data_IF_958540772663
#
_entry.id   IF_958540772663
#
_cell.length_a   1.000
_cell.length_b   1.000
_cell.length_c   1.000
_cell.angle_alpha   90.00
_cell.angle_beta   90.00
_cell.angle_gamma   90.00
#
_symmetry.space_group_name_H-M   'P 1'
#
loop_
_entity.id
_entity.type
_entity.pdbx_description
1 polymer ?
#
# COMPACT_ATOMS: atom_id res chain seq x y z
N UNK A 1 7.85 8.10 -6.15
CA UNK A 1 8.64 6.56 -6.47
C UNK A 1 9.51 6.81 -7.72
N UNK A 2 8.41 7.28 -8.92
CA UNK A 2 9.32 7.45 -10.50
C UNK A 2 10.62 8.08 -10.36
N UNK A 3 10.38 9.42 -10.16
CA UNK A 3 11.18 10.51 -9.90
C UNK A 3 12.78 9.67 -9.21
N UNK A 4 12.50 9.09 -7.88
CA UNK A 4 13.23 8.95 -7.12
C UNK A 4 14.19 7.53 -7.79
N UNK A 5 13.91 7.21 -8.64
CA UNK A 5 15.17 5.97 -9.23
C UNK A 5 14.18 5.11 -9.44
N UNK A 6 13.07 4.87 -9.50
CA UNK A 6 11.81 3.62 -9.50
C UNK A 6 11.27 3.46 -11.28
N UNK A 7 12.33 4.27 -12.04
CA UNK A 7 11.77 4.56 -13.97
C UNK A 7 11.50 2.74 -14.58
N UNK A 8 11.85 1.75 -13.77
CA UNK A 8 11.45 0.68 -14.72
C UNK A 8 10.21 -0.32 -14.51
N UNK A 9 9.87 0.75 -13.33
CA UNK A 9 8.14 0.29 -12.28
C UNK A 9 7.36 0.64 -13.49
N UNK A 10 5.92 0.06 -13.45
CA UNK A 10 4.93 0.65 -14.08
C UNK A 10 4.05 0.73 -12.88
N UNK A 11 3.63 1.54 -12.66
CA UNK A 11 2.08 2.40 -11.84
C UNK A 11 0.80 2.20 -12.16
N UNK A 12 -0.01 1.13 -11.56
CA UNK A 12 -0.84 0.98 -11.46
C UNK A 12 -1.59 1.69 -10.32
N UNK A 13 -1.69 3.02 -10.49
CA UNK A 13 -2.20 4.15 -9.25
C UNK A 13 -4.12 4.88 -9.45
N UNK A 14 -4.37 4.62 -8.44
CA UNK A 14 -5.44 5.06 -9.03
C UNK A 14 -6.43 5.61 -7.41
N UNK A 15 -6.98 6.99 -7.59
CA UNK A 15 -7.63 7.55 -6.61
C UNK A 15 -8.64 7.22 -5.90
N UNK A 16 -8.26 6.61 -4.19
CA UNK A 16 -9.01 6.17 -3.31
C UNK A 16 -9.51 4.58 -3.80
N UNK A 17 -8.56 3.69 -4.25
CA UNK A 17 -8.43 2.59 -4.09
C UNK A 17 -8.49 1.79 -3.48
N UNK A 18 -9.18 0.66 -3.08
CA UNK A 18 -8.86 -0.18 -1.86
C UNK A 18 -8.88 -1.69 -2.69
N UNK A 19 -8.72 -2.81 -1.36
CA UNK A 19 -8.65 -4.00 -1.80
C UNK A 19 -10.16 -4.44 -2.73
N UNK A 20 -11.27 -3.98 -2.30
CA UNK A 20 -12.48 -4.28 -2.57
C UNK A 20 -12.74 -3.97 -3.78
N UNK A 21 -12.20 -3.14 -4.48
CA UNK A 21 -12.17 -2.39 -5.82
C UNK A 21 -11.84 -3.54 -6.68
N UNK A 22 -10.55 -4.18 -6.30
CA UNK A 22 -9.80 -4.82 -7.27
C UNK A 22 -10.27 -6.03 -7.22
N UNK A 23 -10.94 -6.57 -6.20
CA UNK A 23 -11.70 -8.26 -6.24
C UNK A 23 -12.82 -8.09 -6.83
N UNK A 24 -13.72 -6.66 -6.77
CA UNK A 24 -15.23 -6.43 -7.71
C UNK A 24 -14.84 -6.34 -9.04
N UNK A 25 -13.42 -6.04 -9.75
CA UNK A 25 -13.19 -5.83 -10.79
C UNK A 25 -13.86 -4.42 -11.28
N UNK A 26 -13.98 -3.56 -10.30
CA UNK A 26 -14.10 -2.20 -10.60
C UNK A 26 -13.43 -1.19 -11.97
N UNK A 27 -14.42 -0.82 -12.24
CA UNK A 27 -13.06 0.32 -13.58
C UNK A 27 -12.73 1.80 -12.39
N UNK A 28 -11.45 1.97 -13.09
CA UNK A 28 -10.88 2.51 -12.59
C UNK A 28 -10.33 3.97 -13.10
N UNK A 29 -10.11 5.24 -12.70
CA UNK A 29 -9.85 6.14 -13.43
C UNK A 29 -8.55 6.19 -13.24
N UNK A 30 -7.33 6.67 -14.66
CA UNK A 30 -6.63 6.71 -14.30
C UNK A 30 -6.06 8.38 -14.42
N UNK A 31 -4.69 9.04 -13.50
CA UNK A 31 -4.47 10.50 -13.82
C UNK A 31 -4.53 11.36 -14.96
N UNK A 32 -4.70 10.21 -16.47
CA UNK A 32 -4.34 10.84 -17.56
C UNK A 32 -6.31 10.91 -18.04
N UNK A 33 -7.41 10.59 -17.56
CA UNK A 33 -8.38 10.71 -17.16
C UNK A 33 -9.18 9.07 -18.10
N UNK A 34 -7.81 8.40 -18.57
CA UNK A 34 -8.41 6.63 -19.59
C UNK A 34 -8.93 6.32 -18.35
N UNK A 35 -9.85 4.75 -18.29
CA UNK A 35 -10.26 4.14 -17.38
C UNK A 35 -9.51 2.44 -17.57
N UNK A 36 -9.74 1.92 -16.68
CA UNK A 36 -9.11 0.59 -16.53
C UNK A 36 -9.28 -0.40 -15.77
N UNK A 37 -9.60 -1.62 -15.49
CA UNK A 37 -9.86 -2.31 -14.86
C UNK A 37 -8.79 -2.97 -14.06
N UNK A 38 -8.24 -2.47 -12.72
CA UNK A 38 -6.96 -2.71 -11.78
C UNK A 38 -6.27 -4.00 -12.44
N UNK A 39 -6.91 -4.98 -12.10
CA UNK A 39 -6.32 -6.38 -12.31
C UNK A 39 -6.55 -6.89 -13.88
N UNK A 40 -7.03 -6.41 -14.71
CA UNK A 40 -6.83 -6.84 -16.17
C UNK A 40 -5.35 -5.93 -16.82
N UNK A 41 -5.24 -4.43 -16.08
CA UNK A 41 -3.88 -3.75 -16.52
C UNK A 41 -2.86 -4.41 -16.07
N UNK A 42 -2.79 -4.74 -14.62
CA UNK A 42 -2.01 -5.59 -14.44
C UNK A 42 -1.40 -6.25 -14.75
N UNK A 43 -2.58 -7.68 -15.28
CA UNK A 43 -2.07 -9.24 -15.84
C UNK A 43 -1.75 -9.03 -17.49
N UNK A 44 -2.09 -7.88 -17.73
CA UNK A 44 -1.27 -7.45 -19.20
C UNK A 44 -0.14 -7.04 -19.20
N UNK A 45 0.29 -6.56 -18.50
CA UNK A 45 1.67 -6.35 -18.03
C UNK A 45 2.76 -7.34 -17.83
N UNK A 46 2.05 -8.59 -17.46
CA UNK A 46 2.83 -9.83 -16.99
C UNK A 46 4.03 -9.38 -16.23
N UNK A 47 4.37 -8.99 -14.95
CA UNK A 47 5.21 -8.48 -14.25
C UNK A 47 5.87 -9.55 -13.32
N UNK A 48 6.87 -9.32 -13.68
CA UNK A 48 8.02 -10.28 -12.35
C UNK A 48 7.87 -9.87 -11.04
N UNK A 49 7.21 -8.75 -10.51
CA UNK A 49 6.80 -8.36 -9.35
C UNK A 49 5.65 -7.76 -8.67
N UNK A 50 5.02 -7.31 -8.11
CA UNK A 50 4.50 -6.31 -8.08
C UNK A 50 4.20 -6.25 -6.49
N UNK A 51 3.78 -4.83 -6.14
CA UNK A 51 4.28 -3.90 -4.94
C UNK A 51 2.92 -3.35 -4.67
N UNK A 52 2.16 -4.10 -3.41
CA UNK A 52 0.93 -3.50 -2.90
C UNK A 52 1.21 -2.39 -1.84
N UNK A 53 0.52 -1.45 -2.04
CA UNK A 53 0.26 -0.46 -1.15
C UNK A 53 -1.14 0.15 -0.91
N UNK A 54 -1.69 -0.62 -0.03
CA UNK A 54 -3.48 -0.14 -0.10
C UNK A 54 -3.80 -0.45 1.09
N UNK A 55 -5.00 0.73 1.12
CA UNK A 55 -5.37 0.95 2.89
C UNK A 55 -5.91 2.31 3.25
N UNK A 56 -4.86 2.93 3.11
CA UNK A 56 -4.91 4.40 4.21
C UNK A 56 -6.62 5.04 3.44
N UNK A 57 -7.01 4.78 1.81
CA UNK A 57 -7.93 5.13 1.30
C UNK A 57 -9.18 4.79 2.32
N UNK A 58 -9.27 3.70 2.34
CA UNK A 58 -10.02 2.93 3.44
C UNK A 58 -10.50 2.95 4.85
N UNK A 59 -9.33 3.24 5.05
CA UNK A 59 -9.21 2.91 6.86
C UNK A 59 -9.05 4.46 7.57
N UNK A 60 -9.57 5.16 6.88
CA UNK A 60 -9.80 6.81 7.79
C UNK A 60 -10.62 6.67 8.84
N UNK A 61 -11.67 6.03 8.39
CA UNK A 61 -12.73 5.81 9.40
C UNK A 61 -12.09 5.28 11.05
N UNK A 62 -12.74 5.63 11.91
CA UNK A 62 -12.30 4.54 12.85
C UNK A 62 -13.63 3.51 13.01
N UNK A 63 -13.42 2.89 12.24
CA UNK A 63 -14.96 1.38 12.04
C UNK A 63 -13.90 0.17 11.60
N UNK A 64 -14.88 -0.82 11.81
CA UNK A 64 -14.25 -2.20 11.95
C UNK A 64 -13.36 -2.47 10.27
N UNK A 65 -12.21 -2.95 10.58
CA UNK A 65 -11.83 -3.03 9.82
C UNK A 65 -11.57 -4.82 8.80
N UNK A 66 -12.39 -5.71 9.48
CA UNK A 66 -12.36 -7.06 9.48
C UNK A 66 -13.02 -7.01 7.49
N UNK A 67 -13.63 -6.49 7.40
CA UNK A 67 -13.83 -6.54 5.67
C UNK A 67 -13.04 -6.02 4.76
N UNK A 68 -11.67 -4.84 5.13
CA UNK A 68 -10.43 -4.91 4.31
C UNK A 68 -9.85 -5.84 4.22
N UNK A 69 -9.72 -6.58 5.51
CA UNK A 69 -8.81 -7.96 5.95
C UNK A 69 -9.11 -8.64 4.63
N UNK A 70 -10.57 -9.22 4.79
CA UNK A 70 -11.64 -10.16 3.92
C UNK A 70 -11.10 -10.00 2.48
N UNK A 71 -10.94 -8.99 2.43
CA UNK A 71 -10.69 -8.41 0.66
C UNK A 71 -9.27 -8.38 0.65
N UNK A 72 -8.64 -7.96 1.23
CA UNK A 72 -7.32 -8.25 1.03
C UNK A 72 -6.74 -9.66 0.53
N UNK A 73 -7.46 -10.66 1.68
CA UNK A 73 -6.92 -12.09 1.07
C UNK A 73 -7.73 -12.60 -0.15
N UNK A 74 -8.81 -12.18 -0.20
CA UNK A 74 -9.44 -12.33 -1.73
C UNK A 74 -8.48 -11.59 -3.03
N UNK A 75 -8.07 -10.46 -2.52
CA UNK A 75 -7.17 -9.94 -3.81
C UNK A 75 -5.95 -11.02 -4.28
N UNK A 76 -5.56 -11.17 -2.98
CA UNK A 76 -4.20 -11.99 -2.86
C UNK A 76 -4.50 -13.16 -3.90
N UNK A 77 -5.16 -14.04 -3.16
CA UNK A 77 -5.90 -15.13 -3.85
C UNK A 77 -6.07 -15.32 -5.42
N UNK A 78 -7.00 -14.10 -6.08
CA UNK A 78 -6.89 -13.65 -7.30
C UNK A 78 -5.76 -13.63 -8.06
N UNK A 79 -4.34 -12.39 -7.49
CA UNK A 79 -3.53 -12.67 -8.10
C UNK A 79 -2.23 -13.48 -8.39
N UNK A 80 -2.39 -14.36 -6.89
CA UNK A 80 -1.81 -15.40 -7.21
C UNK A 80 -2.29 -16.84 -8.24
N UNK A 81 -3.57 -16.66 -8.88
CA UNK A 81 -4.32 -17.42 -9.44
C UNK A 81 -3.99 -16.85 -10.76
N UNK A 82 -3.80 -15.67 -10.74
CA UNK A 82 -4.00 -15.08 -12.11
C UNK A 82 -2.23 -14.66 -12.40
N UNK A 83 -1.42 -14.49 -11.74
CA UNK A 83 -0.24 -14.36 -12.23
C UNK A 83 0.71 -15.26 -11.20
N UNK A 84 1.18 -16.78 -11.90
CA UNK A 84 1.44 -17.95 -10.98
C UNK A 84 2.80 -17.36 -11.02
N UNK A 85 3.45 -17.27 -12.02
CA UNK A 85 4.75 -16.75 -11.70
C UNK A 85 5.40 -15.52 -11.08
N UNK A 86 4.35 -14.59 -10.72
CA UNK A 86 5.28 -12.90 -10.21
C UNK A 86 5.52 -13.39 -8.78
N UNK A 87 6.20 -13.01 -8.17
CA UNK A 87 6.46 -12.15 -6.81
C UNK A 87 5.25 -11.13 -6.10
N UNK A 88 4.70 -11.12 -5.42
CA UNK A 88 3.97 -10.33 -4.79
C UNK A 88 4.57 -10.17 -3.30
N UNK A 89 4.65 -8.49 -3.15
CA UNK A 89 4.74 -7.71 -1.77
C UNK A 89 3.76 -6.45 -1.66
N UNK A 90 3.11 -7.38 -0.25
CA UNK A 90 2.24 -6.46 0.48
C UNK A 90 3.66 -5.48 0.98
N UNK A 91 2.98 -4.87 0.87
CA UNK A 91 3.43 -3.69 1.69
C UNK A 91 2.80 -2.84 2.63
N UNK A 92 3.18 -2.62 4.27
CA UNK A 92 3.16 -2.17 5.09
C UNK A 92 1.84 -0.98 4.50
N UNK A 93 0.83 -0.62 5.73
CA UNK A 93 0.46 1.04 5.39
C UNK A 93 1.27 1.78 6.07
N UNK A 94 1.76 2.91 5.85
CA UNK A 94 2.93 3.57 5.78
C UNK A 94 1.84 4.75 7.50
N UNK A 95 3.36 4.69 7.95
CA UNK A 95 3.37 5.31 9.43
C UNK A 95 2.26 6.99 8.72
N UNK A 96 1.82 7.64 9.58
CA UNK A 96 1.09 8.88 9.93
C UNK A 96 1.63 9.95 11.10
N UNK A 97 1.66 11.19 10.75
CA UNK A 97 1.60 12.21 11.69
C UNK A 97 0.76 11.61 12.92
N UNK A 98 0.99 12.04 14.20
CA UNK A 98 -0.15 11.83 15.32
C UNK A 98 -1.81 13.07 15.32
N UNK A 99 -1.24 14.12 14.72
CA UNK A 99 -2.75 15.23 14.73
C UNK A 99 -3.58 14.52 13.32
N UNK A 100 -3.29 13.65 12.27
CA UNK A 100 -4.17 12.88 11.39
C UNK A 100 -5.27 12.48 11.90
N UNK A 101 -4.97 11.71 12.72
CA UNK A 101 -6.34 10.97 13.41
C UNK A 101 -7.38 11.78 14.21
N UNK A 102 -7.19 13.15 14.24
CA UNK A 102 -7.63 14.40 14.73
C UNK A 102 -8.81 15.27 14.08
N UNK A 103 -8.28 14.94 12.99
CA UNK A 103 -9.12 14.97 11.37
C UNK A 103 -10.79 13.95 11.23
N UNK A 104 -11.86 15.36 10.64
CA UNK A 104 -12.54 14.02 10.88
C UNK A 104 -12.38 13.52 9.30
N UNK A 105 -12.97 12.16 9.58
CA UNK A 105 -12.85 10.81 8.01
C UNK A 105 -11.18 10.45 8.33
N UNK A 106 -10.35 10.43 9.36
CA UNK A 106 -9.25 10.02 9.04
C UNK A 106 -8.84 9.69 10.64
N UNK A 107 -9.57 9.70 11.93
CA UNK A 107 -9.65 9.21 12.99
C UNK A 107 -9.31 7.74 13.17
N UNK A 108 -9.42 6.94 11.71
CA UNK A 108 -8.49 5.61 11.73
C UNK A 108 -7.39 5.31 11.62
N UNK A 109 -6.90 6.22 10.88
CA UNK A 109 -5.25 6.56 11.19
C UNK A 109 -4.55 7.22 11.66
N UNK A 110 -4.24 6.09 12.80
CA UNK A 110 -3.75 6.19 14.21
C UNK A 110 -2.51 5.21 13.90
N UNK A 111 -1.81 5.50 14.57
CA UNK A 111 -0.60 4.98 14.97
C UNK A 111 -0.94 3.31 15.30
N UNK A 112 -1.39 3.20 16.75
CA UNK A 112 -1.74 2.03 17.36
C UNK A 112 -2.63 0.97 16.14
N UNK A 113 -3.49 1.25 15.99
CA UNK A 113 -5.00 0.70 14.70
C UNK A 113 -3.66 0.36 13.65
N UNK A 114 -3.10 1.18 13.15
CA UNK A 114 -2.14 0.96 11.98
C UNK A 114 -1.31 0.05 11.99
N UNK A 115 -0.85 0.03 13.08
CA UNK A 115 0.50 -1.19 13.48
C UNK A 115 -0.17 -2.89 14.13
N UNK A 116 -1.04 -2.61 13.99
CA UNK A 116 -2.27 -3.93 14.73
C UNK A 116 -2.88 -4.13 12.84
N UNK A 117 -3.24 -3.89 11.75
CA UNK A 117 -3.46 -3.66 11.10
C UNK A 117 -2.62 -4.28 10.28
N UNK A 118 -0.89 -3.64 10.14
CA UNK A 118 0.27 -4.24 9.21
C UNK A 118 0.16 -5.43 10.07
N UNK A 119 0.17 -5.74 11.16
CA UNK A 119 0.98 -7.05 11.66
C UNK A 119 -0.45 -8.32 10.77
N UNK A 120 -1.21 -7.97 10.83
CA UNK A 120 -2.56 -8.52 10.30
C UNK A 120 -2.10 -8.88 8.74
N UNK A 121 -1.86 -7.83 7.82
CA UNK A 121 -1.27 -8.04 6.83
C UNK A 121 -0.14 -8.77 6.81
N UNK A 122 0.45 -8.48 7.51
CA UNK A 122 2.05 -9.47 7.64
C UNK A 122 1.81 -10.72 7.72
N UNK A 123 0.79 -11.47 8.59
CA UNK A 123 0.29 -12.74 8.69
C UNK A 123 -0.55 -13.77 7.53
N UNK A 124 -1.12 -12.33 6.80
CA UNK A 124 -2.08 -12.43 5.56
C UNK A 124 -0.74 -13.27 4.56
N UNK A 125 0.26 -11.59 4.44
CA UNK A 125 1.35 -12.55 3.15
C UNK A 125 1.73 -13.56 3.58
N UNK A 126 2.01 -14.02 4.50
CA UNK A 126 2.60 -15.23 4.85
C UNK A 126 1.80 -15.91 4.10
N UNK A 127 0.26 -16.15 4.91
CA UNK A 127 -0.89 -17.14 4.39
C UNK A 127 -0.95 -17.43 2.79
N UNK A 128 -0.05 -16.44 2.37
CA UNK A 128 -0.83 -16.36 0.51
C UNK A 128 0.59 -16.82 0.13
N UNK A 129 1.48 -17.05 0.25
CA UNK A 129 2.95 -17.59 -0.14
C UNK A 129 3.36 -15.94 -0.38
N UNK A 130 2.92 -14.97 0.14
CA UNK A 130 3.64 -13.61 -0.29
C UNK A 130 4.48 -12.51 0.34
N UNK A 131 5.81 -11.97 -0.05
CA UNK A 131 6.48 -11.30 0.70
C UNK A 131 5.78 -10.46 1.88
N UNK A 132 6.07 -9.89 2.56
CA UNK A 132 6.06 -8.32 3.39
C UNK A 132 7.45 -7.71 3.64
N UNK A 133 6.68 -6.52 3.43
CA UNK A 133 7.79 -5.24 3.48
C UNK A 133 7.16 -4.17 4.30
N UNK A 134 8.01 -3.90 5.41
CA UNK A 134 7.75 -3.44 6.59
C UNK A 134 8.20 -1.69 6.62
N UNK A 135 7.37 -1.03 5.37
CA UNK A 135 8.05 0.75 5.42
C UNK A 135 8.15 1.30 6.62
N UNK A 136 7.90 1.27 7.76
CA UNK A 136 7.94 1.86 9.08
C UNK A 136 9.22 1.61 9.51
N UNK A 137 10.05 0.69 9.04
CA UNK A 137 11.78 0.58 9.35
C UNK A 137 12.29 1.77 8.50
N UNK A 138 11.86 2.53 7.57
CA UNK A 138 12.51 3.32 7.32
C UNK A 138 12.08 5.23 7.19
N UNK A 139 10.21 4.38 7.18
CA UNK A 139 9.20 6.08 7.32
C UNK A 139 9.20 6.69 8.81
N UNK A 140 8.95 5.49 10.01
CA UNK A 140 8.63 5.84 11.23
C UNK A 140 10.29 6.53 11.71
N UNK A 141 9.78 7.53 12.75
CA UNK A 141 10.39 7.96 13.95
C UNK A 141 10.56 6.62 15.02
N UNK A 142 11.26 7.25 15.94
CA UNK A 142 11.19 6.42 17.57
C UNK A 142 9.91 6.22 18.42
N UNK A 143 9.11 6.89 17.78
CA UNK A 143 7.62 6.85 18.66
C UNK A 143 6.95 6.26 17.12
N UNK A 144 7.11 5.56 16.14
CA UNK A 144 5.87 5.05 15.27
C UNK A 144 5.67 5.83 14.05
N UNK A 145 5.50 7.38 14.51
CA UNK A 145 5.21 8.14 14.00
C UNK A 145 5.57 8.69 12.32
N UNK A 146 5.15 9.14 11.66
CA UNK A 146 5.94 9.12 10.16
C UNK A 146 6.72 10.54 10.87
N UNK A 147 8.28 9.92 10.26
CA UNK A 147 9.46 10.91 10.47
C UNK A 147 8.74 12.16 9.66
N UNK A 148 8.94 13.33 10.41
CA UNK A 148 7.91 14.53 10.28
C UNK A 148 8.73 15.50 8.86
N UNK A 149 10.07 15.23 8.49
CA UNK A 149 10.71 15.74 7.82
C UNK A 149 10.23 15.38 5.94
N UNK A 150 9.59 13.95 6.63
CA UNK A 150 9.09 12.77 5.26
C UNK A 150 7.76 13.53 4.99
N UNK A 151 6.88 14.14 5.91
CA UNK A 151 5.48 14.54 5.85
C UNK A 151 5.03 15.50 4.81
N UNK A 152 4.11 15.61 4.32
CA UNK A 152 3.39 16.90 4.03
C UNK A 152 2.68 17.51 5.31
N UNK A 153 2.48 19.05 4.74
CA UNK A 153 1.31 19.38 5.34
C UNK A 153 0.25 18.49 6.51
N UNK A 154 -0.28 18.10 5.39
CA UNK A 154 -1.60 16.79 5.91
C UNK A 154 -1.28 16.14 6.95
N UNK A 155 0.13 15.27 6.87
CA UNK A 155 0.60 14.26 7.50
C UNK A 155 0.65 12.98 7.45
N UNK A 156 0.35 12.80 6.02
CA UNK A 156 0.25 11.11 5.46
C UNK A 156 0.11 11.25 4.16
N UNK A 157 0.77 12.46 3.44
CA UNK A 157 1.70 11.98 2.67
C UNK A 157 3.10 12.35 2.34
N UNK A 158 3.66 11.78 1.51
CA UNK A 158 5.22 11.36 1.60
C UNK A 158 5.97 13.01 0.94
N UNK A 159 6.78 13.73 1.29
CA UNK A 159 7.70 14.71 0.44
C UNK A 159 8.91 13.58 -0.29
N UNK A 160 9.36 14.68 -1.22
CA UNK A 160 10.88 13.55 -1.79
C UNK A 160 11.30 13.11 -0.95
N UNK A 161 12.03 13.07 0.05
CA UNK A 161 13.04 12.91 1.03
C UNK A 161 12.20 11.44 1.63
N UNK A 162 10.61 11.66 1.84
CA UNK A 162 10.26 10.03 2.11
C UNK A 162 10.12 9.16 1.25
N UNK A 163 9.41 9.33 -0.61
CA UNK A 163 10.27 8.96 -1.19
C UNK A 163 10.89 8.02 -1.48
N UNK A 164 12.57 8.71 -1.21
CA UNK A 164 13.83 8.68 -1.36
C UNK A 164 14.03 7.26 -0.60
N UNK A 165 13.56 7.61 0.77
CA UNK A 165 14.07 6.47 1.74
C UNK A 165 12.98 4.99 1.11
N UNK A 166 12.03 5.42 0.49
CA UNK A 166 10.74 3.96 0.53
C UNK A 166 11.49 3.24 -0.63
N UNK A 167 12.23 3.99 -1.60
CA UNK A 167 12.87 3.76 -2.95
C UNK A 167 14.12 2.24 -2.71
N UNK A 168 14.96 3.16 -1.70
CA UNK A 168 16.23 2.69 -1.51
C UNK A 168 15.90 1.44 -0.33
N UNK A 169 14.60 1.37 0.28
CA UNK A 169 14.15 0.06 1.30
C UNK A 169 13.84 -0.71 0.27
N UNK A 170 13.00 -0.57 -0.90
CA UNK A 170 12.62 -1.36 -1.94
C UNK A 170 13.91 -1.98 -2.72
N UNK A 171 15.22 -1.47 -3.12
CA UNK A 171 16.01 -1.81 -3.61
C UNK A 171 16.85 -3.02 -2.79
N UNK A 172 16.94 -2.82 -1.45
CA UNK A 172 17.66 -3.61 -0.59
C UNK A 172 16.96 -4.66 0.15
N UNK A 173 15.27 -4.91 0.11
CA UNK A 173 14.48 -5.58 0.61
C UNK A 173 13.67 -6.57 -0.23
N UNK A 174 14.24 -6.54 -1.44
CA UNK A 174 13.33 -7.52 -2.63
C UNK A 174 14.17 -8.72 -2.53
N UNK A 175 13.63 -9.75 -3.00
CA UNK A 175 13.80 -10.65 -3.28
C UNK A 175 14.50 -11.28 -4.66
N UNK A 176 15.39 -11.94 -5.24
CA UNK A 176 16.66 -12.19 -5.95
C UNK A 176 15.50 -13.13 -7.20
#
# INVERSE_FOLDING_TARGET
LYEEGMQNAMFCAYKGVGPNVIVNGTTCKRADGTTEVPLEALTAQNPRAVYLLLGTNVLGRDTDYSSFLTYYRLMLDMLNQTLPNTKIYVQSITPVRPEVSQKSGHEGLNRDRLYQINNELAAIALEKDCYFLNLWEVLADENGDLIESYAQPDGYHLRPAGYAAWVDYLRSHTAE
#
